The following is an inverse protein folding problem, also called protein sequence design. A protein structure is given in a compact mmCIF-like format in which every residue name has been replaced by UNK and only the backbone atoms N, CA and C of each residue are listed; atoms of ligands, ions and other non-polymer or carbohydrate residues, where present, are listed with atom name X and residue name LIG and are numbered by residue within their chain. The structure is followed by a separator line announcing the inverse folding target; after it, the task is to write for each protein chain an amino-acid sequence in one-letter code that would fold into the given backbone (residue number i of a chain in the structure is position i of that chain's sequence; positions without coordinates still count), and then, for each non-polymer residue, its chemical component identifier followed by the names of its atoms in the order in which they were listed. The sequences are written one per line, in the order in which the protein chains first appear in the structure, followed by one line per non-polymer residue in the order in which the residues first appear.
data_IF_282846171798
#
_entry.id   IF_282846171798
#
_cell.length_a   1.000
_cell.length_b   1.000
_cell.length_c   1.000
_cell.angle_alpha   90.00
_cell.angle_beta   90.00
_cell.angle_gamma   90.00
#
_symmetry.space_group_name_H-M   'P 1'
#
loop_
_entity.id
_entity.type
_entity.pdbx_description
1 polymer ?
#
# COMPACT_ATOMS: atom_id res chain seq x y z
N UNK A 1 20.88 -8.76 4.21
CA UNK A 1 19.01 -8.23 4.25
C UNK A 1 19.10 -7.92 2.69
N UNK A 2 18.02 -8.35 2.21
CA UNK A 2 17.19 -7.33 0.93
C UNK A 2 16.57 -5.93 1.23
N UNK A 3 16.00 -6.09 2.59
CA UNK A 3 14.89 -4.87 3.13
C UNK A 3 15.66 -4.12 3.09
N UNK A 4 17.24 -4.12 3.69
CA UNK A 4 18.06 -2.98 4.34
C UNK A 4 18.13 -2.00 2.83
N UNK A 5 18.60 -2.96 1.68
CA UNK A 5 18.76 -2.46 0.78
C UNK A 5 17.64 -1.68 -0.30
N UNK A 6 16.46 -1.63 0.25
CA UNK A 6 15.14 -1.22 -0.32
C UNK A 6 14.61 0.08 0.30
N UNK A 7 14.74 1.40 -1.24
CA UNK A 7 14.81 2.59 -0.29
C UNK A 7 13.65 3.24 -1.00
N UNK A 8 13.44 2.24 -2.05
CA UNK A 8 12.38 2.87 -2.79
C UNK A 8 11.76 1.96 -4.05
N UNK A 9 10.21 1.77 -4.87
CA UNK A 9 9.70 0.59 -5.51
C UNK A 9 10.77 0.07 -6.47
N UNK A 10 11.35 1.12 -7.19
CA UNK A 10 13.04 0.81 -7.80
C UNK A 10 13.73 -0.26 -7.77
N UNK A 11 13.90 -0.50 -6.71
CA UNK A 11 14.65 -1.17 -6.03
C UNK A 11 14.08 -2.86 -6.26
N UNK A 12 12.95 -2.69 -5.95
CA UNK A 12 12.18 -3.93 -5.68
C UNK A 12 12.12 -4.57 -6.90
N UNK A 13 11.79 -3.70 -8.20
CA UNK A 13 12.16 -3.91 -9.63
C UNK A 13 13.49 -4.73 -10.10
N UNK A 14 14.86 -4.48 -9.48
CA UNK A 14 15.52 -4.99 -9.67
C UNK A 14 15.88 -6.54 -9.07
N UNK A 15 14.93 -6.77 -7.76
CA UNK A 15 15.13 -8.31 -7.40
C UNK A 15 14.42 -9.39 -8.68
N UNK A 16 15.38 -10.48 -8.33
CA UNK A 16 14.68 -12.28 -8.91
C UNK A 16 13.21 -12.35 -8.12
N UNK A 17 12.82 -13.17 -8.98
CA UNK A 17 11.24 -13.86 -8.41
C UNK A 17 11.60 -14.73 -6.62
N UNK A 18 13.11 -15.21 -6.73
CA UNK A 18 13.43 -15.92 -5.64
C UNK A 18 14.03 -14.88 -4.76
N UNK A 19 14.59 -14.21 -5.07
CA UNK A 19 15.23 -12.57 -4.23
C UNK A 19 13.67 -11.82 -3.38
N UNK A 20 12.33 -11.40 -4.35
CA UNK A 20 11.32 -11.08 -4.08
C UNK A 20 10.42 -12.23 -2.75
N UNK A 21 10.46 -13.69 -2.81
CA UNK A 21 10.06 -14.37 -1.73
C UNK A 21 11.29 -14.28 -0.90
N UNK A 22 12.51 -14.43 -0.61
CA UNK A 22 13.68 -13.82 0.42
C UNK A 22 12.97 -12.52 1.10
N UNK A 23 12.74 -11.40 0.15
CA UNK A 23 12.35 -10.34 1.19
C UNK A 23 11.08 -10.06 1.61
N UNK A 24 9.83 -10.92 1.21
CA UNK A 24 9.04 -11.05 1.96
C UNK A 24 9.18 -11.47 3.21
N UNK A 25 9.94 -12.69 3.35
CA UNK A 25 10.53 -12.97 4.42
C UNK A 25 11.11 -11.98 5.35
N UNK A 26 11.86 -11.22 4.61
CA UNK A 26 12.72 -10.38 5.75
C UNK A 26 11.43 -9.24 6.18
N UNK A 27 10.25 -8.99 5.57
CA UNK A 27 9.41 -7.77 5.77
C UNK A 27 8.28 -8.34 6.73
N UNK A 28 7.96 -9.59 6.67
CA UNK A 28 7.13 -10.77 7.68
C UNK A 28 8.31 -10.75 9.36
N UNK A 29 9.32 -11.06 9.34
CA UNK A 29 10.24 -10.94 10.40
C UNK A 29 10.12 -8.97 10.86
N UNK A 30 10.30 -8.32 10.07
CA UNK A 30 10.57 -6.83 10.76
C UNK A 30 9.42 -6.58 11.56
N UNK A 31 7.62 -7.30 10.46
CA UNK A 31 6.95 -6.93 11.06
C UNK A 31 6.53 -7.43 12.62
N UNK A 32 6.89 -9.07 12.82
CA UNK A 32 6.43 -9.52 13.85
C UNK A 32 7.41 -8.58 14.96
N UNK A 33 9.22 -8.14 14.72
CA UNK A 33 9.57 -7.48 15.70
C UNK A 33 8.88 -6.75 16.07
N UNK A 34 8.32 -5.67 15.26
CA UNK A 34 7.85 -4.58 15.85
C UNK A 34 6.61 -4.15 16.47
N UNK A 35 5.62 -5.07 15.83
CA UNK A 35 4.27 -5.14 16.12
C UNK A 35 4.12 -5.69 17.45
N UNK A 36 5.25 -6.86 17.59
CA UNK A 36 5.31 -7.53 19.23
C UNK A 36 5.55 -6.48 20.35
N UNK A 37 6.58 -5.73 20.05
CA UNK A 37 7.58 -4.98 20.97
C UNK A 37 6.39 -3.30 21.15
N UNK A 38 5.98 -3.26 19.99
CA UNK A 38 5.00 -1.86 19.90
C UNK A 38 3.60 -2.04 19.69
N UNK A 39 3.40 -2.93 19.35
CA UNK A 39 1.73 -3.03 18.92
C UNK A 39 1.06 -2.22 17.54
N UNK A 40 0.08 -2.80 17.39
CA UNK A 40 -0.28 -1.72 15.58
C UNK A 40 -1.17 -3.41 14.89
N UNK A 41 -1.28 -3.46 13.71
CA UNK A 41 -2.06 -4.51 12.61
C UNK A 41 -1.50 -5.63 12.25
N UNK A 42 -1.57 -6.44 13.27
CA UNK A 42 -0.85 -7.94 12.83
C UNK A 42 -1.43 -8.49 11.60
N UNK A 43 -2.71 -9.58 11.51
CA UNK A 43 -3.22 -9.94 10.64
C UNK A 43 -3.20 -9.15 9.21
N UNK A 44 -4.03 -8.20 9.30
CA UNK A 44 -4.00 -7.77 7.84
C UNK A 44 -2.64 -6.95 6.92
N UNK A 45 -2.01 -6.97 7.60
CA UNK A 45 -0.43 -6.48 7.12
C UNK A 45 0.43 -7.70 7.21
N UNK A 46 0.70 -8.75 7.56
CA UNK A 46 1.03 -10.19 7.53
C UNK A 46 0.57 -11.20 6.23
N UNK A 47 -0.66 -11.16 5.98
CA UNK A 47 -1.68 -11.37 4.90
C UNK A 47 -1.09 -10.75 3.48
N UNK A 48 -0.74 -9.39 3.54
CA UNK A 48 -0.77 -8.19 2.54
C UNK A 48 0.81 -8.19 1.76
N UNK A 49 1.51 -8.71 2.98
CA UNK A 49 3.15 -8.70 2.12
C UNK A 49 3.11 -9.06 0.66
N UNK A 50 3.38 -10.08 0.10
CA UNK A 50 3.26 -10.55 -1.54
C UNK A 50 2.25 -10.00 -2.13
N UNK A 51 1.03 -9.61 -1.87
CA UNK A 51 0.61 -8.58 -2.83
C UNK A 51 1.42 -7.54 -2.98
N UNK A 52 1.70 -6.79 -1.94
CA UNK A 52 2.09 -4.94 -1.68
C UNK A 52 3.50 -5.21 -2.45
N UNK A 53 4.05 -6.57 -2.61
CA UNK A 53 5.53 -6.94 -3.59
C UNK A 53 4.88 -6.75 -4.90
N UNK A 54 4.50 -8.05 -4.98
CA UNK A 54 3.71 -7.33 -6.39
C UNK A 54 3.16 -6.33 -7.02
N UNK A 55 2.37 -5.71 -6.46
CA UNK A 55 1.90 -4.28 -7.05
C UNK A 55 3.16 -3.53 -7.06
N UNK A 56 4.35 -3.15 -6.06
CA UNK A 56 5.61 -2.12 -6.68
C UNK A 56 6.70 -2.77 -7.38
N UNK A 57 6.17 -4.34 -7.54
CA UNK A 57 7.83 -4.80 -9.22
C UNK A 57 6.23 -4.56 -10.11
N UNK A 58 5.23 -4.82 -9.95
CA UNK A 58 4.57 -4.49 -11.43
C UNK A 58 4.38 -2.89 -11.95
N UNK A 59 3.56 -2.27 -10.75
CA UNK A 59 3.11 -1.16 -11.00
C UNK A 59 4.47 0.16 -10.94
N UNK A 60 4.40 1.47 -11.09
CA UNK A 60 5.26 2.55 -11.04
C UNK A 60 4.88 3.51 -10.05
N UNK A 61 4.92 3.43 -8.96
CA UNK A 61 4.25 4.43 -7.71
C UNK A 61 5.69 5.39 -7.73
N UNK A 62 4.88 6.41 -7.10
CA UNK A 62 3.96 7.64 -7.14
C UNK A 62 3.17 7.33 -8.54
N UNK A 63 3.48 7.47 -9.23
CA UNK A 63 3.21 7.68 -11.13
C UNK A 63 1.53 6.63 -10.85
N UNK A 64 1.73 5.63 -10.93
CA UNK A 64 1.02 4.38 -10.62
C UNK A 64 0.14 5.23 -9.35
N UNK A 65 -1.11 4.92 -9.07
CA UNK A 65 -1.73 5.55 -8.09
C UNK A 65 -2.50 4.20 -7.23
N UNK A 66 -1.90 3.56 -5.97
CA UNK A 66 -2.65 2.87 -5.15
C UNK A 66 -3.34 3.22 -4.11
N UNK A 67 -4.35 3.23 -3.66
CA UNK A 67 -5.31 3.52 -2.58
C UNK A 67 -5.56 2.59 -1.68
N UNK A 68 -4.88 2.27 -0.60
CA UNK A 68 -5.41 1.35 0.65
C UNK A 68 -6.78 1.66 0.71
N UNK A 69 -7.85 0.47 0.97
CA UNK A 69 -8.72 0.65 1.91
C UNK A 69 -8.64 0.82 3.23
N UNK A 70 -9.11 1.05 4.45
CA UNK A 70 -8.55 1.72 5.56
C UNK A 70 -7.67 2.21 5.57
N UNK A 71 -6.40 1.55 4.74
CA UNK A 71 -4.92 1.68 4.92
C UNK A 71 -4.35 0.95 6.20
N UNK A 72 -5.30 -0.09 6.86
CA UNK A 72 -3.84 -0.31 8.19
C UNK A 72 -3.17 -1.93 7.61
N UNK A 73 -3.37 -1.66 6.49
CA UNK A 73 -2.70 -3.02 6.07
C UNK A 73 -1.43 -2.60 5.22
N UNK A 74 -1.27 -1.07 5.08
CA UNK A 74 -0.21 -0.45 4.17
C UNK A 74 1.62 -0.62 5.37
N UNK A 75 1.92 -1.14 5.63
CA UNK A 75 3.17 -1.19 6.54
C UNK A 75 4.29 -2.07 5.44
N UNK A 76 3.69 -2.83 4.57
CA UNK A 76 4.76 -3.36 3.62
C UNK A 76 4.90 -2.04 2.56
N UNK A 77 4.12 -1.80 2.21
CA UNK A 77 4.18 -0.55 1.87
C UNK A 77 4.67 0.95 1.68
N UNK A 78 4.72 0.44 3.12
CA UNK A 78 6.14 2.18 4.17
C UNK A 78 7.44 1.76 3.83
N UNK A 79 7.26 0.11 4.42
CA UNK A 79 8.93 -0.27 4.06
C UNK A 79 9.46 -0.07 2.76
N UNK A 80 8.82 -0.43 1.39
CA UNK A 80 8.81 -0.76 0.06
C UNK A 80 9.18 0.93 -0.50
N UNK A 81 8.28 1.89 0.29
CA UNK A 81 8.48 3.62 -0.15
C UNK A 81 9.45 3.80 0.93
N UNK A 82 10.42 3.68 1.03
CA UNK A 82 11.57 4.29 1.99
C UNK A 82 11.25 4.79 3.45
N UNK A 83 10.63 3.75 4.21
CA UNK A 83 10.04 4.13 5.85
C UNK A 83 10.37 2.72 6.41
N UNK A 84 11.77 1.89 5.84
CA UNK A 84 11.54 0.69 6.32
C UNK A 84 12.48 0.74 7.82
N UNK A 85 12.88 1.61 7.70
CA UNK A 85 13.75 2.14 9.72
C UNK A 85 12.95 2.02 10.00
N UNK A 86 11.93 3.12 10.05
CA UNK A 86 10.43 2.84 11.04
C UNK A 86 10.47 1.25 11.58
N UNK A 87 10.47 0.36 11.32
CA UNK A 87 9.89 -1.39 10.76
C UNK A 87 11.51 -2.03 11.23
N UNK A 88 12.65 -1.47 11.48
CA UNK A 88 13.96 -2.11 11.69
C UNK A 88 14.23 -1.56 13.09
N UNK A 89 14.48 -0.49 13.06
CA UNK A 89 15.05 0.28 14.60
C UNK A 89 13.74 0.85 14.94
N UNK A 90 14.33 0.09 16.72
CA UNK A 90 13.22 0.15 17.66
C UNK A 90 12.73 1.99 17.93
N UNK A 91 13.84 2.49 17.93
CA UNK A 91 13.90 4.26 18.31
C UNK A 91 13.01 5.11 16.85
N UNK A 92 13.06 4.30 15.89
CA UNK A 92 12.07 5.14 14.98
C UNK A 92 10.59 4.75 15.11
N UNK A 93 10.27 3.41 15.82
CA UNK A 93 9.15 3.04 15.57
C UNK A 93 7.90 3.95 15.67
N UNK A 94 7.84 4.97 16.35
CA UNK A 94 6.76 6.06 16.07
C UNK A 94 6.78 7.21 14.73
N UNK A 95 8.23 7.27 14.05
CA UNK A 95 7.82 7.67 12.81
C UNK A 95 7.17 7.89 11.79
N UNK A 96 6.12 6.92 11.98
CA UNK A 96 5.26 6.29 10.89
C UNK A 96 3.75 5.85 11.63
N UNK A 97 2.99 6.55 11.05
CA UNK A 97 1.33 6.17 11.57
C UNK A 97 0.98 4.92 11.08
N UNK A 98 -0.14 4.45 11.80
CA UNK A 98 -0.57 3.01 11.61
C UNK A 98 -1.62 3.40 10.20
N UNK A 99 -1.49 3.85 9.79
CA UNK A 99 -2.19 4.36 7.97
C UNK A 99 -1.45 5.09 7.45
N UNK A 100 -1.94 5.13 5.82
CA UNK A 100 -1.08 6.21 4.45
C UNK A 100 -1.43 7.13 5.66
N UNK A 101 -0.28 8.22 4.88
CA UNK A 101 0.11 10.04 5.07
C UNK A 101 0.84 10.60 4.40
N UNK A 102 0.07 11.13 3.29
CA UNK A 102 0.58 12.03 2.31
C UNK A 102 1.93 12.65 2.88
N UNK A 103 1.61 13.22 4.33
CA UNK A 103 2.89 13.87 4.97
C UNK A 103 4.02 13.20 4.79
N UNK A 104 3.41 11.58 5.42
CA UNK A 104 4.58 10.43 5.40
C UNK A 104 5.49 10.67 4.00
N UNK A 105 4.89 10.57 2.71
CA UNK A 105 5.11 9.92 1.83
C UNK A 105 4.45 10.39 0.35
N UNK A 106 5.04 10.64 -0.87
CA UNK A 106 4.83 11.17 -1.99
C UNK A 106 3.98 9.70 -2.37
N UNK A 107 4.18 8.30 -2.21
CA UNK A 107 3.21 7.92 -2.64
C UNK A 107 1.84 6.76 -1.52
N UNK A 108 1.40 8.08 -0.92
CA UNK A 108 0.46 7.72 0.21
C UNK A 108 -0.34 8.94 -0.61
N UNK A 109 -1.59 8.77 -1.10
CA UNK A 109 -2.64 9.50 -1.74
C UNK A 109 -3.50 10.34 -0.65
N UNK A 110 -3.66 9.72 0.34
CA UNK A 110 -4.82 10.17 1.28
C UNK A 110 -4.55 9.15 2.76
N UNK A 111 -5.07 10.48 3.93
CA UNK A 111 -4.99 9.95 5.18
C UNK A 111 -6.21 8.93 5.11
N UNK A 112 -6.71 7.59 5.18
CA UNK A 112 -7.67 6.49 5.23
C UNK A 112 -7.56 5.93 6.89
N UNK A 113 -8.76 5.59 7.52
CA UNK A 113 -9.26 4.91 8.46
C UNK A 113 -10.17 4.62 8.02
N UNK A 114 -11.13 4.74 7.67
CA UNK A 114 -12.40 4.32 7.27
C UNK A 114 -12.96 3.31 6.14
N UNK A 115 -13.78 2.05 6.57
CA UNK A 115 -13.69 1.01 5.43
C UNK A 115 -14.44 1.54 4.26
N UNK A 116 -14.20 1.06 3.03
CA UNK A 116 -15.26 0.50 2.00
C UNK A 116 -15.23 2.33 1.05
N UNK A 117 -14.16 3.01 1.25
CA UNK A 117 -14.04 4.80 0.67
C UNK A 117 -12.85 4.12 -0.60
N UNK A 118 -12.27 3.30 -0.75
CA UNK A 118 -10.85 3.21 -1.41
C UNK A 118 -11.10 2.95 -3.08
N UNK A 119 -12.53 2.11 -3.27
CA UNK A 119 -12.99 2.42 -4.90
C UNK A 119 -13.53 3.54 -4.97
N UNK A 120 -14.49 4.66 -4.48
CA UNK A 120 -14.78 5.96 -4.64
C UNK A 120 -13.63 6.51 -4.77
N UNK A 121 -12.67 6.67 -3.80
CA UNK A 121 -10.82 8.01 -4.31
C UNK A 121 -10.64 7.08 -5.44
N UNK A 122 -10.27 5.91 -5.68
CA UNK A 122 -10.00 5.59 -7.03
C UNK A 122 -10.42 5.58 -8.04
N UNK A 123 -11.95 5.71 -8.47
CA UNK A 123 -12.73 7.10 -9.50
C UNK A 123 -12.47 8.22 -9.60
N UNK A 124 -12.38 8.66 -8.56
CA UNK A 124 -12.11 10.11 -8.49
C UNK A 124 -10.69 10.53 -8.99
N UNK A 125 -9.65 9.49 -8.47
CA UNK A 125 -8.10 9.50 -9.03
C UNK A 125 -8.64 9.37 -10.42
N UNK A 126 -9.09 8.27 -10.89
CA UNK A 126 -9.53 7.85 -12.20
C UNK A 126 -9.96 9.00 -13.57
N UNK A 127 -11.15 9.43 -13.21
CA UNK A 127 -12.05 10.83 -13.91
C UNK A 127 -10.87 11.86 -13.59
N UNK A 128 -9.48 11.87 -12.36
CA UNK A 128 -9.22 13.46 -12.26
C UNK A 128 -7.66 12.69 -13.76
N UNK A 129 -7.46 11.88 -13.98
CA UNK A 129 -6.59 10.87 -14.97
C UNK A 129 -7.01 11.26 -16.00
N UNK A 130 -8.54 11.11 -16.11
CA UNK A 130 -8.47 10.94 -17.80
C UNK A 130 -8.87 12.30 -18.38
N UNK A 131 -9.25 13.30 -17.40
CA UNK A 131 -9.19 14.85 -17.82
C UNK A 131 -8.14 15.34 -17.87
N UNK A 132 -7.00 15.04 -17.45
CA UNK A 132 -5.59 15.45 -17.89
C UNK A 132 -4.92 14.56 -18.96
N UNK A 133 -5.67 13.72 -19.53
CA UNK A 133 -5.50 12.78 -20.66
C UNK A 133 -4.09 12.03 -19.78
N UNK A 134 -3.74 11.67 -18.77
CA UNK A 134 -3.02 10.81 -17.95
C UNK A 134 -2.77 9.36 -18.74
N UNK A 135 -2.29 8.71 -18.63
CA UNK A 135 -2.09 6.68 -18.41
C UNK A 135 -1.93 6.28 -17.22
N UNK A 136 -1.64 6.94 -16.36
CA UNK A 136 -1.31 5.90 -14.98
C UNK A 136 -2.14 4.69 -14.54
N UNK A 137 -2.14 3.91 -13.95
CA UNK A 137 -3.09 3.25 -13.42
C UNK A 137 -3.43 3.44 -12.09
N UNK A 138 -4.70 3.65 -11.72
CA UNK A 138 -5.07 3.55 -10.45
C UNK A 138 -6.10 2.20 -9.82
N UNK A 139 -5.21 2.09 -8.84
CA UNK A 139 -5.12 0.78 -8.03
C UNK A 139 -6.01 0.81 -6.65
N UNK A 140 -7.23 0.43 -6.60
CA UNK A 140 -7.88 0.31 -5.21
C UNK A 140 -7.64 -1.56 -4.68
N UNK A 141 -6.94 -1.20 -2.86
CA UNK A 141 -6.79 -2.46 -2.83
C UNK A 141 -7.85 -2.52 -1.41
N UNK A 142 -8.93 -3.17 -1.33
CA UNK A 142 -10.05 -3.21 -0.55
C UNK A 142 -10.31 -4.73 0.01
N UNK A 143 -10.54 -4.79 0.98
CA UNK A 143 -10.73 -6.06 1.97
C UNK A 143 -11.83 -6.66 1.88
N UNK A 144 -12.07 -8.13 1.95
CA UNK A 144 -13.51 -8.30 1.86
C UNK A 144 -14.39 -8.29 2.52
N UNK A 145 -13.99 -7.69 3.32
CA UNK A 145 -14.66 -7.16 5.02
C UNK A 145 -15.37 -5.57 4.65
N UNK A 146 -14.82 -4.81 3.94
CA UNK A 146 -15.01 -3.61 3.54
C UNK A 146 -15.84 -3.67 2.13
N UNK A 147 -15.56 -4.19 1.45
CA UNK A 147 -16.34 -4.47 0.26
C UNK A 147 -17.37 -4.88 0.47
N UNK A 148 -18.20 -5.62 1.54
CA UNK A 148 -19.74 -5.45 1.95
C UNK A 148 -20.26 -4.16 2.48
N UNK A 149 -19.50 -3.02 2.39
CA UNK A 149 -20.48 -1.57 2.64
C UNK A 149 -20.77 -1.03 1.87
N UNK A 150 -22.13 -0.58 1.45
CA UNK A 150 -22.39 0.10 0.16
C UNK A 150 -22.12 1.26 -0.08
N UNK A 151 -21.20 1.93 0.31
CA UNK A 151 -20.21 3.14 -0.56
C UNK A 151 -19.21 2.06 -1.76
N UNK A 152 -19.11 0.77 -0.99
CA UNK A 152 -17.99 0.51 -1.82
C UNK A 152 -18.59 -0.14 -3.29
N UNK A 153 -19.81 -0.68 -3.31
CA UNK A 153 -20.87 -1.04 -4.19
C UNK A 153 -21.28 0.43 -5.14
N UNK A 154 -21.29 1.25 -4.92
CA UNK A 154 -21.44 2.58 -5.47
C UNK A 154 -20.42 3.24 -5.82
N UNK A 155 -19.52 2.85 -5.50
CA UNK A 155 -18.31 3.46 -6.21
C UNK A 155 -17.87 2.05 -7.23
N UNK A 156 -18.04 0.84 -7.35
CA UNK A 156 -18.03 -0.40 -8.26
C UNK A 156 -19.03 -0.43 -9.10
N UNK A 157 -20.21 0.36 -9.16
CA UNK A 157 -21.49 0.69 -9.95
C UNK A 157 -20.58 1.82 -10.66
N UNK A 158 -20.68 2.86 -10.17
CA UNK A 158 -20.02 4.19 -10.97
C UNK A 158 -18.48 4.23 -11.49
N UNK A 159 -17.68 3.11 -11.43
CA UNK A 159 -16.74 2.55 -12.33
C UNK A 159 -17.06 2.17 -13.57
N UNK A 160 -17.90 1.15 -12.91
CA UNK A 160 -18.39 0.03 -14.12
C UNK A 160 -19.03 0.82 -15.31
N UNK A 161 -19.58 2.14 -14.80
CA UNK A 161 -20.52 2.83 -15.94
C UNK A 161 -19.21 4.21 -16.65
N UNK A 162 -18.08 4.22 -16.35
CA UNK A 162 -17.09 4.82 -16.57
C UNK A 162 -16.62 4.19 -17.90
N UNK A 163 -16.47 3.01 -17.89
CA UNK A 163 -16.12 2.02 -18.97
C UNK A 163 -14.54 2.54 -19.11
N UNK A 164 -13.34 2.14 -18.31
CA UNK A 164 -12.21 2.64 -18.33
C UNK A 164 -11.65 2.22 -17.29
#
# INVERSE_FOLDING_TARGET
MYLENINSPEDVKRLSIENLNILANEIRHALLTKLSAHGGHIGPNLGMVEATIALHYVFNSPVDKIVYDVSHQSYAHKMLTGRKDAFLHAEEYDEVTGYTNPQESKHDFFTIGHTSTSVSLACGLAKARDLKRGRENIIAVIGDGSLSGGEAYEGLSNAGETGN
#
